data_IF_382432218663
#
_entry.id   IF_382432218663
#
_cell.length_a   1.000
_cell.length_b   1.000
_cell.length_c   1.000
_cell.angle_alpha   90.00
_cell.angle_beta   90.00
_cell.angle_gamma   90.00
#
_symmetry.space_group_name_H-M   'P 1'
#
loop_
_entity.id
_entity.type
_entity.pdbx_description
1 polymer ?
#
# COMPACT_ATOMS: atom_id res chain seq x y z
N UNK A 1 15.27 -11.28 34.09
CA UNK A 1 15.40 -11.82 32.16
C UNK A 1 14.39 -10.93 31.52
N UNK A 2 15.40 -9.73 30.98
CA UNK A 2 14.62 -8.81 30.29
C UNK A 2 14.76 -9.40 28.85
N UNK A 3 13.68 -10.04 28.72
CA UNK A 3 13.50 -10.18 26.92
C UNK A 3 13.52 -9.09 25.95
N UNK A 4 14.65 -8.60 25.53
CA UNK A 4 14.74 -7.22 24.61
C UNK A 4 13.82 -8.19 23.22
N UNK A 5 11.89 -7.72 22.96
CA UNK A 5 11.99 -7.95 22.06
C UNK A 5 12.35 -7.09 20.95
N UNK A 6 12.88 -7.62 19.87
CA UNK A 6 13.54 -7.07 19.05
C UNK A 6 12.53 -5.75 17.85
N UNK A 7 12.36 -4.70 17.94
CA UNK A 7 11.54 -4.02 16.90
C UNK A 7 11.59 -4.55 15.80
N UNK A 8 10.42 -5.02 15.02
CA UNK A 8 10.01 -5.33 14.00
C UNK A 8 9.26 -4.01 13.19
N UNK A 9 9.74 -4.52 12.14
CA UNK A 9 9.54 -3.38 11.06
C UNK A 9 8.48 -3.91 9.65
N UNK A 10 7.59 -3.04 9.80
CA UNK A 10 6.49 -3.43 9.06
C UNK A 10 6.34 -1.88 7.82
N UNK A 11 6.43 -2.23 6.38
CA UNK A 11 6.00 -1.43 5.22
C UNK A 11 4.87 -1.58 4.95
N UNK A 12 4.73 0.16 4.43
CA UNK A 12 3.10 0.39 4.26
C UNK A 12 3.58 1.32 2.88
N UNK A 13 2.53 0.52 1.79
CA UNK A 13 2.89 1.38 0.90
C UNK A 13 1.93 2.05 0.41
N UNK A 14 1.93 3.24 -0.05
CA UNK A 14 0.66 3.68 -0.71
C UNK A 14 1.08 4.17 -2.37
N UNK A 15 -0.19 3.99 -2.87
CA UNK A 15 -0.24 4.43 -4.55
C UNK A 15 -0.13 5.97 -4.50
N UNK A 16 -0.42 7.00 -3.41
CA UNK A 16 -0.49 8.18 -3.08
C UNK A 16 1.10 8.77 -2.88
N UNK A 17 1.26 9.49 -1.65
CA UNK A 17 2.48 10.39 -1.23
C UNK A 17 2.11 10.09 0.12
N UNK A 18 3.10 10.01 0.99
CA UNK A 18 3.92 9.61 2.36
C UNK A 18 3.84 10.96 3.02
N UNK A 19 4.29 10.70 4.77
CA UNK A 19 2.98 10.24 4.93
C UNK A 19 1.65 10.07 4.64
N UNK A 20 0.69 9.48 5.69
CA UNK A 20 -0.46 8.63 5.05
C UNK A 20 -1.24 8.33 6.76
N UNK A 21 -1.19 9.54 7.67
CA UNK A 21 -1.77 9.21 8.94
C UNK A 21 -3.19 8.73 8.87
N UNK A 22 -3.90 9.21 8.35
CA UNK A 22 -5.22 8.90 7.96
C UNK A 22 -5.67 7.45 7.59
N UNK A 23 -4.52 6.94 6.96
CA UNK A 23 -4.93 5.41 6.91
C UNK A 23 -3.49 4.50 7.78
N UNK A 24 -2.60 4.78 8.41
CA UNK A 24 -1.83 4.72 9.09
C UNK A 24 -2.31 4.38 10.55
N UNK A 25 -3.12 5.39 11.23
CA UNK A 25 -3.31 5.58 12.76
C UNK A 25 -4.44 4.32 12.75
N UNK A 26 -5.46 4.13 12.62
CA UNK A 26 -6.02 2.74 12.01
C UNK A 26 -5.48 1.55 12.69
N UNK A 27 -4.26 1.28 11.66
CA UNK A 27 -3.54 0.16 11.52
C UNK A 27 -2.35 -0.17 12.60
N UNK A 28 -2.07 0.95 13.28
CA UNK A 28 -1.32 1.06 13.93
C UNK A 28 -1.77 0.65 15.10
N UNK A 29 -3.24 1.04 15.76
CA UNK A 29 -3.85 0.36 16.96
C UNK A 29 -3.88 -1.69 17.10
N UNK A 30 -3.89 -1.61 15.35
CA UNK A 30 -4.20 -3.51 15.41
C UNK A 30 -3.00 -3.91 15.63
N UNK A 31 -1.46 -3.20 15.74
CA UNK A 31 0.09 -3.61 15.81
C UNK A 31 0.42 -3.99 17.01
N UNK A 32 1.67 -4.93 17.31
CA UNK A 32 1.78 -5.10 18.90
C UNK A 32 2.72 -3.63 18.62
N UNK A 33 3.32 -3.74 20.44
CA UNK A 33 3.61 -2.00 20.60
C UNK A 33 5.56 -2.25 20.21
N UNK A 34 5.83 -3.63 19.87
CA UNK A 34 7.40 -3.31 19.42
C UNK A 34 7.27 -3.93 17.36
N UNK A 35 6.02 -3.11 17.15
CA UNK A 35 6.20 -2.36 15.65
C UNK A 35 5.91 -1.31 15.09
N UNK A 36 7.04 -0.90 14.20
CA UNK A 36 6.99 0.08 13.58
C UNK A 36 6.93 0.06 12.14
N UNK A 37 6.09 0.94 12.13
CA UNK A 37 5.53 1.27 10.38
C UNK A 37 6.09 2.36 9.50
N UNK A 38 7.04 2.05 8.45
CA UNK A 38 7.68 2.37 7.73
C UNK A 38 6.72 2.61 6.34
N UNK A 39 6.59 4.06 6.26
CA UNK A 39 5.87 4.51 5.26
C UNK A 39 6.93 5.06 3.70
N UNK A 40 6.21 4.33 2.79
CA UNK A 40 6.81 4.90 1.27
C UNK A 40 5.65 5.18 0.71
N UNK A 41 6.02 5.74 0.01
CA UNK A 41 4.41 6.29 -1.35
C UNK A 41 5.19 6.24 -2.67
N UNK A 42 4.18 5.67 -3.87
CA UNK A 42 4.59 5.83 -5.01
C UNK A 42 4.60 6.88 -5.56
N UNK A 43 4.38 8.23 -5.43
CA UNK A 43 4.35 9.32 -5.58
C UNK A 43 5.22 10.32 -4.99
N UNK A 44 5.83 9.73 -3.87
CA UNK A 44 6.77 10.46 -3.10
C UNK A 44 7.91 11.07 -3.72
N UNK A 45 8.16 12.47 -3.89
CA UNK A 45 9.09 13.25 -4.42
C UNK A 45 8.75 14.15 -5.37
N UNK A 46 7.24 13.63 -6.09
CA UNK A 46 6.51 14.44 -7.21
C UNK A 46 6.17 15.52 -6.52
N UNK A 47 6.07 16.64 -7.62
CA UNK A 47 5.25 17.70 -7.67
C UNK A 47 3.89 17.72 -8.00
N UNK A 48 2.33 18.50 -7.83
CA UNK A 48 1.09 18.18 -8.60
C UNK A 48 2.24 18.38 -10.36
N UNK A 49 2.54 18.94 -10.72
CA UNK A 49 2.75 19.17 -12.39
C UNK A 49 4.03 18.17 -12.99
N UNK A 50 4.26 17.18 -12.02
CA UNK A 50 4.77 15.86 -12.67
C UNK A 50 4.48 15.13 -12.91
N UNK A 51 2.85 14.84 -12.67
CA UNK A 51 1.60 14.08 -12.47
C UNK A 51 1.09 14.20 -14.10
N UNK A 52 0.65 13.27 -14.39
CA UNK A 52 -0.13 13.09 -15.81
C UNK A 52 -1.32 14.01 -15.81
N UNK A 53 -1.23 14.73 -16.51
CA UNK A 53 -2.72 15.77 -16.95
C UNK A 53 -3.70 14.97 -17.46
N UNK A 54 -3.98 13.94 -17.82
CA UNK A 54 -5.00 13.16 -18.44
C UNK A 54 -4.95 11.77 -18.07
N UNK A 55 -5.78 10.62 -17.64
CA UNK A 55 -6.04 9.38 -17.58
C UNK A 55 -6.53 8.70 -18.83
N UNK A 56 -5.89 7.47 -19.34
CA UNK A 56 -6.04 7.16 -20.95
C UNK A 56 -6.61 5.48 -20.84
N UNK A 57 -5.99 4.79 -19.42
CA UNK A 57 -6.42 3.87 -18.80
C UNK A 57 -8.06 3.37 -18.51
N UNK A 58 -8.79 2.34 -18.28
CA UNK A 58 -9.68 2.32 -18.61
C UNK A 58 -10.64 2.05 -17.05
N UNK A 59 -9.48 2.36 -15.98
CA UNK A 59 -9.91 2.14 -14.85
C UNK A 59 -8.92 3.05 -13.63
N UNK A 60 -9.06 4.07 -14.22
CA UNK A 60 -8.06 5.33 -13.15
C UNK A 60 -8.40 5.34 -11.49
N UNK A 61 -7.11 5.37 -11.40
CA UNK A 61 -6.90 5.11 -9.35
C UNK A 61 -7.05 6.59 -9.05
N UNK A 62 -7.85 6.83 -8.15
CA UNK A 62 -7.60 8.13 -7.37
C UNK A 62 -7.19 8.26 -6.17
N UNK A 63 -5.70 8.48 -5.48
CA UNK A 63 -5.23 9.13 -4.82
C UNK A 63 -4.78 10.62 -4.09
N UNK A 64 -4.47 10.81 -3.65
CA UNK A 64 -4.09 11.59 -2.46
C UNK A 64 -2.47 12.19 -2.53
N UNK A 65 -1.98 13.71 -2.95
CA UNK A 65 -0.68 14.29 -3.00
C UNK A 65 -0.73 15.17 -1.69
N UNK A 66 0.91 15.22 -0.56
CA UNK A 66 0.82 15.99 0.35
C UNK A 66 0.21 17.17 0.34
N UNK A 67 -0.27 17.81 -0.50
CA UNK A 67 -1.10 19.09 -0.22
C UNK A 67 -2.36 18.55 0.07
N UNK A 68 -2.90 17.70 0.25
CA UNK A 68 -4.66 17.36 0.28
C UNK A 68 -5.16 16.99 -1.10
N UNK A 69 -4.52 17.41 -2.30
CA UNK A 69 -5.25 17.49 -3.68
C UNK A 69 -5.68 15.56 -3.92
N UNK A 70 -6.74 15.64 -4.54
CA UNK A 70 -7.25 14.08 -4.80
C UNK A 70 -6.84 14.28 -6.42
N UNK A 71 -5.43 13.23 -6.83
CA UNK A 71 -5.42 13.12 -8.13
C UNK A 71 -5.99 11.77 -9.23
N UNK A 72 -5.91 11.44 -10.12
CA UNK A 72 -6.12 10.78 -11.00
C UNK A 72 -5.10 10.21 -11.50
N UNK A 73 -4.78 8.74 -11.56
CA UNK A 73 -4.08 8.19 -12.39
C UNK A 73 -3.90 6.89 -12.72
N UNK A 74 -3.09 6.49 -13.52
CA UNK A 74 -3.43 5.16 -14.38
C UNK A 74 -2.49 4.21 -13.95
N UNK A 75 -3.08 3.19 -13.68
CA UNK A 75 -2.10 2.22 -13.02
C UNK A 75 -0.58 2.18 -13.76
N UNK A 76 -0.80 2.39 -14.73
CA UNK A 76 0.60 1.78 -15.52
C UNK A 76 1.66 3.04 -14.91
N UNK A 77 1.31 3.89 -14.43
CA UNK A 77 2.59 4.85 -14.38
C UNK A 77 2.78 4.65 -13.34
N UNK A 78 2.07 3.96 -12.40
CA UNK A 78 2.33 3.36 -10.84
C UNK A 78 2.93 2.11 -10.53
N UNK A 79 2.83 1.43 -11.46
CA UNK A 79 3.42 0.49 -11.40
C UNK A 79 5.03 0.09 -11.34
N UNK A 80 5.87 1.06 -12.07
CA UNK A 80 6.99 0.72 -11.94
C UNK A 80 7.41 1.96 -10.42
N UNK A 81 6.39 2.79 -10.22
CA UNK A 81 6.89 3.69 -9.17
C UNK A 81 6.63 2.87 -7.67
N UNK A 82 5.44 2.15 -7.53
CA UNK A 82 4.98 1.07 -6.78
C UNK A 82 6.33 -0.13 -6.93
N UNK A 83 6.80 -0.39 -7.37
CA UNK A 83 7.75 -1.44 -7.19
C UNK A 83 9.12 -1.00 -6.77
N UNK A 84 9.46 0.49 -7.25
CA UNK A 84 10.98 1.13 -6.84
C UNK A 84 10.69 1.34 -5.05
N UNK A 85 9.33 2.23 -4.92
CA UNK A 85 8.62 1.94 -3.30
C UNK A 85 9.07 0.80 -2.50
N UNK A 86 8.58 0.07 -3.14
CA UNK A 86 8.67 -1.83 -2.71
C UNK A 86 10.01 -2.05 -2.47
N UNK A 87 11.17 -1.63 -3.32
CA UNK A 87 12.09 -2.35 -3.20
C UNK A 87 13.18 -1.48 -2.07
N UNK A 88 12.66 -0.18 -1.49
CA UNK A 88 12.97 0.75 -0.73
C UNK A 88 12.78 0.08 0.48
N UNK A 89 11.60 -0.08 0.59
CA UNK A 89 11.12 -0.42 1.85
C UNK A 89 11.67 -2.09 2.46
N UNK A 90 11.79 -2.80 1.13
CA UNK A 90 12.27 -3.98 1.75
C UNK A 90 14.14 -3.78 2.16
N UNK A 91 14.57 -2.91 1.28
CA UNK A 91 15.79 -2.69 1.79
C UNK A 91 16.41 -1.47 2.85
N UNK A 92 15.23 -0.99 3.38
CA UNK A 92 15.57 -0.90 4.90
C UNK A 92 15.05 -1.82 5.83
N UNK A 93 15.09 -2.48 5.54
CA UNK A 93 14.75 -4.55 6.68
C UNK A 93 13.30 -4.61 7.24
N UNK A 94 12.77 -3.84 6.40
CA UNK A 94 10.83 -4.52 6.96
C UNK A 94 10.95 -6.04 6.77
N UNK A 95 10.05 -6.77 7.64
CA UNK A 95 9.95 -7.65 7.74
C UNK A 95 8.81 -8.53 6.41
N UNK A 96 7.98 -7.33 6.34
CA UNK A 96 6.78 -7.41 5.70
C UNK A 96 6.16 -6.23 4.80
N UNK A 97 5.34 -5.93 3.96
CA UNK A 97 5.02 -4.42 3.42
C UNK A 97 3.18 -5.21 3.43
N UNK A 98 2.62 -4.14 3.24
CA UNK A 98 1.20 -3.95 3.30
C UNK A 98 0.84 -3.13 2.39
N UNK A 99 0.06 -3.70 0.88
CA UNK A 99 -0.67 -2.08 0.26
C UNK A 99 -1.16 -1.82 0.47
N UNK A 100 -1.69 -0.30 0.59
CA UNK A 100 -2.53 0.19 0.98
C UNK A 100 -3.51 1.00 -0.35
N UNK A 101 -4.31 -0.18 -1.29
CA UNK A 101 -4.85 0.02 -1.72
C UNK A 101 -5.99 -0.93 -2.14
N UNK A 102 -6.90 -1.12 -3.03
CA UNK A 102 -7.38 -2.22 -3.12
C UNK A 102 -7.81 -2.72 -4.77
N UNK A 103 -6.61 -1.96 -5.26
CA UNK A 103 -6.34 -2.16 -6.58
C UNK A 103 -5.15 -3.68 -6.66
N UNK A 104 -5.68 -4.44 -7.83
CA UNK A 104 -4.64 -5.90 -8.24
C UNK A 104 -3.15 -5.84 -8.05
N UNK A 105 -2.90 -4.80 -8.76
CA UNK A 105 -1.50 -4.75 -8.73
C UNK A 105 -0.55 -5.79 -9.18
N UNK A 106 -1.12 -6.54 -9.99
CA UNK A 106 -0.49 -7.96 -10.21
C UNK A 106 0.95 -8.31 -10.52
N UNK A 107 1.35 -7.48 -11.42
CA UNK A 107 2.97 -7.27 -11.46
C UNK A 107 3.46 -6.89 -10.59
N UNK A 108 3.19 -6.44 -9.23
CA UNK A 108 3.97 -5.53 -8.16
C UNK A 108 4.63 -7.26 -7.44
N UNK A 109 5.97 -7.34 -7.28
CA UNK A 109 6.37 -8.53 -6.32
C UNK A 109 7.56 -7.90 -5.54
N UNK A 110 7.48 -8.31 -4.43
CA UNK A 110 8.49 -8.30 -3.29
C UNK A 110 9.14 -9.60 -3.06
N UNK A 111 10.21 -10.13 -2.96
CA UNK A 111 11.46 -10.64 -2.02
C UNK A 111 10.62 -11.04 -0.49
N UNK A 112 10.05 -10.34 0.15
CA UNK A 112 9.35 -10.29 1.73
C UNK A 112 8.13 -10.20 1.22
N UNK A 113 7.07 -10.86 2.24
CA UNK A 113 5.67 -10.89 2.20
C UNK A 113 5.11 -9.66 1.86
N UNK A 114 4.26 -9.97 1.02
CA UNK A 114 4.01 -8.21 0.52
C UNK A 114 1.98 -8.69 0.69
N UNK A 115 1.39 -7.90 1.47
CA UNK A 115 0.50 -8.72 1.52
C UNK A 115 -1.03 -7.19 0.89
N UNK A 116 -1.50 -7.74 -0.36
CA UNK A 116 -2.42 -7.19 -1.00
C UNK A 116 -3.75 -6.90 -0.38
N UNK A 117 -4.64 -6.23 0.14
CA UNK A 117 -6.07 -6.26 0.44
C UNK A 117 -7.21 -6.98 -0.52
N UNK A 118 -6.96 -6.28 -1.90
CA UNK A 118 -7.56 -7.28 -2.60
C UNK A 118 -7.55 -8.84 -2.81
N UNK A 119 -6.46 -9.36 -3.17
CA UNK A 119 -6.07 -10.88 -2.84
C UNK A 119 -6.35 -11.52 -1.95
N UNK A 120 -6.13 -10.65 -0.39
CA UNK A 120 -6.70 -11.22 0.76
C UNK A 120 -7.79 -11.63 0.87
N UNK A 121 -8.44 -10.31 0.58
CA UNK A 121 -10.14 -10.63 0.62
C UNK A 121 -10.76 -11.60 0.12
N UNK A 122 -10.44 -12.15 -1.36
CA UNK A 122 -10.46 -12.92 -2.12
C UNK A 122 -9.98 -14.18 -1.91
N UNK A 123 -8.77 -14.64 -0.93
CA UNK A 123 -8.76 -15.70 -0.57
C UNK A 123 -9.31 -16.34 0.73
N UNK A 124 -9.68 -15.38 1.50
CA UNK A 124 -10.26 -15.49 2.84
C UNK A 124 -11.90 -15.61 1.93
N UNK A 125 -12.47 -14.85 1.25
CA UNK A 125 -14.03 -15.44 1.00
C UNK A 125 -13.85 -16.96 0.10
N UNK A 126 -12.97 -17.22 -0.81
CA UNK A 126 -12.81 -18.64 -0.92
C UNK A 126 -12.71 -19.60 -0.48
N UNK A 127 -11.85 -19.30 0.91
CA UNK A 127 -11.56 -20.38 1.96
C UNK A 127 -13.18 -20.60 2.56
N UNK A 128 -13.66 -19.84 3.15
CA UNK A 128 -15.32 -19.87 3.81
C UNK A 128 -16.06 -20.05 2.62
N UNK A 129 -15.93 -20.49 1.86
CA UNK A 129 -16.49 -21.03 0.90
C UNK A 129 -18.00 -20.51 0.87
N UNK A 130 -18.34 -19.55 0.73
CA UNK A 130 -20.00 -19.05 0.31
C UNK A 130 -20.06 -18.71 -0.44
N UNK A 131 -21.63 -19.15 -0.91
CA UNK A 131 -22.17 -18.88 -2.06
C UNK A 131 -22.80 -17.66 -2.75
N UNK A 132 -23.13 -16.89 -1.59
CA UNK A 132 -23.20 -15.49 -2.27
C UNK A 132 -22.72 -14.16 -0.90
N UNK A 133 -22.50 -13.39 -1.92
CA UNK A 133 -21.76 -12.47 -1.05
C UNK A 133 -22.53 -10.99 -1.22
N UNK A 134 -22.85 -9.92 -0.47
CA UNK A 134 -23.09 -8.80 -0.43
C UNK A 134 -21.93 -7.71 -0.47
N UNK A 135 -21.85 -6.51 -1.67
CA UNK A 135 -20.86 -5.92 -1.27
C UNK A 135 -21.17 -4.53 -1.70
N UNK A 136 -20.93 -3.84 -0.55
CA UNK A 136 -21.09 -2.04 -0.13
C UNK A 136 -20.03 -1.78 -0.93
N UNK A 137 -20.37 -0.52 -1.73
CA UNK A 137 -19.22 0.06 -2.04
C UNK A 137 -19.85 2.07 -1.53
#
# INVERSE_FOLDING_TARGET
>A
MVIHMSQKRIGALTIGQSPRPDLIAPLASLLPANCEIVQVGALDGLTQGDLPSETSGPYPLVTRIKNGAAVMIDESFLIPRLQKALDSLENSGVIASLLLCAGTFSELQGTRPLYKPFKTAHDLLDTLNFRTIGLIT
#
